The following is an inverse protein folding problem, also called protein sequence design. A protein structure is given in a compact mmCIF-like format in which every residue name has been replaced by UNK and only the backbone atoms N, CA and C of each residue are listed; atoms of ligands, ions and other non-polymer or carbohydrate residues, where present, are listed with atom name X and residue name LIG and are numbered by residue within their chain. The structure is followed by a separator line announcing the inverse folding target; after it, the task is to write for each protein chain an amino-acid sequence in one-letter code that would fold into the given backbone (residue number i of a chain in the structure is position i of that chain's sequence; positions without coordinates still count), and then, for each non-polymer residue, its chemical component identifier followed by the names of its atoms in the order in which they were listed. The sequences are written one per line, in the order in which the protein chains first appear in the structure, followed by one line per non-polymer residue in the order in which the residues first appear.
data_IF_551948877410
#
_entry.id   IF_551948877410
#
_cell.length_a   1.000
_cell.length_b   1.000
_cell.length_c   1.000
_cell.angle_alpha   90.00
_cell.angle_beta   90.00
_cell.angle_gamma   90.00
#
_symmetry.space_group_name_H-M   'P 1'
#
loop_
_entity.id
_entity.type
_entity.pdbx_description
1 polymer ?
#
# COMPACT_ATOMS: atom_id res chain seq x y z
N UNK A 1 -8.32 -21.75 -9.58
CA UNK A 1 -6.94 -21.69 -9.01
C UNK A 1 -6.79 -20.86 -8.14
N UNK A 2 -6.33 -20.64 -6.98
CA UNK A 2 -5.79 -19.74 -5.74
C UNK A 2 -4.90 -18.60 -6.13
N UNK A 3 -5.02 -17.48 -6.71
CA UNK A 3 -4.06 -16.50 -6.84
C UNK A 3 -4.45 -15.19 -5.85
N UNK A 4 -3.12 -14.85 -5.49
CA UNK A 4 -2.61 -13.42 -4.66
C UNK A 4 -2.24 -12.70 -5.62
N UNK A 5 -2.75 -11.23 -5.70
CA UNK A 5 -1.76 -9.80 -6.19
C UNK A 5 -1.55 -8.98 -4.96
N UNK A 6 -0.81 -7.97 -5.50
CA UNK A 6 -0.23 -7.21 -4.57
C UNK A 6 -0.39 -5.82 -5.66
N UNK A 7 -1.24 -5.08 -5.49
CA UNK A 7 -1.11 -4.04 -6.55
C UNK A 7 -0.96 -2.35 -5.67
N UNK A 8 0.06 -1.30 -6.75
CA UNK A 8 0.29 0.08 -5.62
C UNK A 8 -0.96 0.58 -5.62
N UNK A 9 -1.18 0.87 -4.64
CA UNK A 9 -2.06 2.30 -4.05
C UNK A 9 -2.16 3.60 -3.84
N UNK A 10 -2.68 4.83 -4.13
CA UNK A 10 -2.31 5.99 -4.05
C UNK A 10 -1.79 6.28 -2.54
N UNK A 11 -0.67 7.08 -2.94
CA UNK A 11 0.31 7.58 -1.38
C UNK A 11 -0.59 8.72 -0.91
N UNK A 12 -0.61 8.66 0.57
CA UNK A 12 -1.28 9.70 1.07
C UNK A 12 -0.08 10.84 1.62
N UNK A 13 0.32 11.70 1.16
CA UNK A 13 1.23 12.62 1.72
C UNK A 13 1.26 13.33 3.03
N UNK A 14 2.03 13.09 3.85
CA UNK A 14 2.03 13.73 5.18
C UNK A 14 2.84 14.70 4.77
N UNK A 15 3.18 16.00 5.57
CA UNK A 15 4.42 16.53 5.63
C UNK A 15 4.81 16.30 6.90
N UNK A 16 6.18 16.13 7.13
CA UNK A 16 6.96 16.29 8.50
C UNK A 16 7.91 16.97 8.73
N UNK A 17 7.78 18.21 9.70
CA UNK A 17 8.96 19.11 9.57
C UNK A 17 10.64 18.18 9.83
N UNK A 18 11.63 19.11 8.37
CA UNK A 18 12.88 18.61 8.62
C UNK A 18 13.91 19.98 9.20
N UNK A 19 15.10 19.78 9.44
CA UNK A 19 16.24 20.25 9.61
C UNK A 19 15.80 21.92 9.12
N UNK A 20 16.39 22.73 9.52
CA UNK A 20 16.49 24.47 9.03
C UNK A 20 14.92 24.57 8.24
N UNK A 21 14.36 24.37 8.82
CA UNK A 21 12.62 24.99 8.73
C UNK A 21 12.85 24.09 7.55
N UNK A 22 12.70 23.10 6.95
CA UNK A 22 12.67 22.18 5.60
C UNK A 22 11.58 21.50 6.04
N UNK A 23 10.38 21.34 5.07
CA UNK A 23 9.58 20.46 5.24
C UNK A 23 8.91 19.59 4.15
N UNK A 24 9.76 18.19 4.43
CA UNK A 24 9.34 17.24 3.58
C UNK A 24 8.36 15.96 3.59
N UNK A 25 8.10 15.27 2.78
CA UNK A 25 6.76 14.05 2.15
C UNK A 25 7.94 13.18 3.08
N UNK A 26 6.74 12.59 4.11
CA UNK A 26 7.07 11.11 4.83
C UNK A 26 6.09 10.05 3.75
N UNK A 27 7.02 9.48 3.09
CA UNK A 27 6.53 8.07 2.33
C UNK A 27 5.72 7.32 3.10
N UNK A 28 4.58 7.04 2.80
CA UNK A 28 3.44 5.49 3.13
C UNK A 28 3.31 5.27 2.03
N UNK A 29 3.89 4.18 1.89
CA UNK A 29 3.44 3.34 0.62
C UNK A 29 2.00 2.95 0.82
N UNK A 30 0.90 2.34 0.08
CA UNK A 30 0.10 2.26 0.30
C UNK A 30 -0.02 0.60 -1.05
N UNK A 31 -0.90 -0.12 -0.61
CA UNK A 31 -1.34 -1.29 -1.35
C UNK A 31 -2.57 -1.51 -1.39
N UNK A 32 -3.85 -2.43 -2.65
CA UNK A 32 -4.32 -3.40 -2.80
C UNK A 32 -3.80 -4.68 -2.58
N UNK A 33 -4.40 -5.36 -1.67
CA UNK A 33 -4.27 -7.00 -1.80
C UNK A 33 -5.69 -7.52 -2.28
N UNK A 34 -5.90 -8.42 -3.06
CA UNK A 34 -6.90 -9.34 -3.99
C UNK A 34 -6.23 -10.87 -3.97
N UNK A 35 -7.81 -11.52 -3.42
CA UNK A 35 -6.89 -13.27 -3.11
C UNK A 35 -8.68 -13.80 -3.71
N UNK A 36 -8.21 -14.05 -5.09
CA UNK A 36 -8.94 -15.28 -5.68
C UNK A 36 -8.66 -16.77 -5.16
N UNK A 37 -9.52 -17.29 -4.10
CA UNK A 37 -9.62 -18.57 -3.99
C UNK A 37 -11.32 -19.58 -4.59
N UNK A 38 -11.02 -20.75 -5.18
CA UNK A 38 -11.27 -22.01 -5.49
C UNK A 38 -12.56 -22.17 -3.82
N UNK A 39 -13.27 -22.89 -4.44
CA UNK A 39 -14.31 -23.70 -3.16
C UNK A 39 -13.58 -25.29 -3.77
N UNK A 40 -12.95 -25.95 -2.14
CA UNK A 40 -12.74 -27.66 -2.42
C UNK A 40 -14.00 -27.81 -1.76
N UNK A 41 -14.48 -28.90 -2.72
CA UNK A 41 -15.88 -29.60 -2.00
C UNK A 41 -14.59 -31.36 -1.92
N UNK A 42 -14.74 -31.77 -0.90
CA UNK A 42 -14.51 -33.48 -0.37
C UNK A 42 -15.40 -34.66 -1.66
#
# INVERSE_FOLDING_TARGET
MDRITADKATWVRRFRPKARGRVGAFDRPTTNITIEVDEVTD
#
